data_IF_946867899681
#
_entry.id   IF_946867899681
#
_cell.length_a   1.000
_cell.length_b   1.000
_cell.length_c   1.000
_cell.angle_alpha   90.00
_cell.angle_beta   90.00
_cell.angle_gamma   90.00
#
_symmetry.space_group_name_H-M   'P 1'
#
loop_
_entity.id
_entity.type
_entity.pdbx_description
1 polymer ?
#
# COMPACT_ATOMS: atom_id res chain seq x y z
N UNK A 1 27.88 -43.06 9.05
CA UNK A 1 26.64 -42.70 9.57
C UNK A 1 26.42 -41.11 10.74
N UNK A 2 27.38 -40.34 10.80
CA UNK A 2 27.00 -38.84 11.25
C UNK A 2 27.14 -38.02 10.87
N UNK A 3 27.86 -38.10 9.96
CA UNK A 3 28.19 -36.18 9.19
C UNK A 3 27.05 -35.89 7.84
N UNK A 4 25.76 -37.10 7.50
CA UNK A 4 24.64 -36.61 7.09
C UNK A 4 23.71 -36.31 7.83
N UNK A 5 23.84 -35.93 9.46
CA UNK A 5 22.84 -35.46 10.27
C UNK A 5 22.94 -34.19 10.45
N UNK A 6 23.92 -33.51 10.36
CA UNK A 6 24.50 -32.17 10.41
C UNK A 6 24.22 -30.94 9.38
N UNK A 7 24.27 -31.52 8.01
CA UNK A 7 23.80 -31.14 6.77
C UNK A 7 22.42 -30.68 6.89
N UNK A 8 21.42 -31.31 7.98
CA UNK A 8 20.10 -31.26 8.02
C UNK A 8 19.59 -29.72 8.44
N UNK A 9 20.72 -29.37 9.85
CA UNK A 9 20.46 -28.54 10.93
C UNK A 9 20.64 -27.25 10.07
N UNK A 10 21.59 -26.74 9.59
CA UNK A 10 21.66 -25.32 8.78
C UNK A 10 20.61 -25.31 7.31
N UNK A 11 18.97 -25.48 7.74
CA UNK A 11 18.16 -24.71 7.64
C UNK A 11 17.66 -24.19 8.56
N UNK A 12 18.22 -23.36 8.90
CA UNK A 12 17.43 -21.90 9.91
C UNK A 12 16.49 -21.51 8.77
N UNK A 13 15.40 -22.08 8.89
CA UNK A 13 14.50 -21.15 8.89
C UNK A 13 14.78 -19.77 9.57
N UNK A 14 15.28 -18.77 9.29
CA UNK A 14 15.26 -17.48 9.40
C UNK A 14 13.53 -17.10 10.08
N UNK A 15 13.10 -17.64 11.14
CA UNK A 15 11.43 -17.61 11.50
C UNK A 15 12.01 -15.91 12.09
N UNK A 16 11.98 -15.17 10.66
CA UNK A 16 11.93 -13.71 10.93
C UNK A 16 10.38 -13.64 11.99
N UNK A 17 11.40 -13.03 13.13
CA UNK A 17 10.03 -12.76 14.54
C UNK A 17 9.43 -11.62 14.18
N UNK A 18 8.94 -10.89 13.86
CA UNK A 18 8.42 -9.19 14.72
C UNK A 18 9.09 -8.85 15.53
N UNK A 19 9.65 -7.97 15.16
CA UNK A 19 10.51 -6.65 16.12
C UNK A 19 9.20 -6.10 16.60
N UNK A 20 9.61 -5.20 18.37
CA UNK A 20 8.66 -4.80 19.01
C UNK A 20 8.99 -3.04 18.95
N UNK A 21 8.00 -1.83 18.35
CA UNK A 21 8.81 -0.93 17.84
C UNK A 21 7.87 0.29 19.01
N UNK A 22 8.53 1.12 19.27
CA UNK A 22 7.97 2.34 19.57
C UNK A 22 7.25 3.08 18.66
N UNK A 23 5.97 3.41 18.69
CA UNK A 23 5.22 4.07 18.26
C UNK A 23 5.19 5.59 18.47
N UNK A 24 4.88 6.53 17.68
CA UNK A 24 4.29 7.89 17.48
C UNK A 24 3.87 8.54 16.32
N UNK A 25 2.86 8.97 16.42
CA UNK A 25 2.47 9.19 15.03
C UNK A 25 2.61 10.68 15.09
N UNK A 26 3.36 11.77 15.82
CA UNK A 26 4.05 13.17 15.58
C UNK A 26 4.09 13.70 16.73
N UNK A 27 5.13 14.00 17.29
CA UNK A 27 5.38 15.11 18.04
C UNK A 27 6.89 15.64 17.87
N UNK A 28 7.35 15.96 18.80
CA UNK A 28 8.49 16.48 19.44
C UNK A 28 8.97 15.92 20.57
N UNK A 29 9.82 16.33 21.80
CA UNK A 29 9.90 15.86 22.96
C UNK A 29 9.32 14.30 23.60
N UNK A 30 7.74 14.29 23.21
CA UNK A 30 7.01 13.82 23.42
C UNK A 30 6.89 12.07 22.88
N UNK A 31 7.40 12.38 21.65
CA UNK A 31 7.43 10.50 20.95
C UNK A 31 8.94 10.02 21.34
N UNK A 32 9.95 10.81 22.07
CA UNK A 32 10.90 10.30 22.79
C UNK A 32 10.44 9.20 24.30
N UNK A 33 9.52 9.74 24.35
CA UNK A 33 9.13 8.97 25.59
C UNK A 33 7.94 7.70 25.47
N UNK A 34 7.46 8.07 24.08
CA UNK A 34 5.86 7.14 23.72
C UNK A 34 6.39 5.67 24.54
N UNK A 35 4.89 5.68 25.38
CA UNK A 35 4.32 4.31 25.71
C UNK A 35 3.84 3.27 24.34
N UNK A 36 3.61 3.63 23.08
CA UNK A 36 2.38 2.92 22.26
C UNK A 36 4.08 2.33 21.37
N UNK A 37 3.59 1.45 21.32
CA UNK A 37 3.84 -0.15 20.62
C UNK A 37 3.50 -0.73 19.29
N UNK A 38 4.44 -1.25 18.56
CA UNK A 38 3.49 -1.67 17.57
C UNK A 38 4.60 -2.94 17.00
N UNK A 39 4.20 -3.95 16.14
CA UNK A 39 4.94 -4.96 15.53
C UNK A 39 4.75 -4.98 13.99
N UNK A 40 6.27 -5.07 13.50
CA UNK A 40 6.66 -5.35 11.89
C UNK A 40 8.39 -5.94 11.99
N UNK A 41 8.33 -6.22 11.02
CA UNK A 41 9.40 -6.76 10.06
C UNK A 41 10.94 -5.65 10.48
N UNK A 42 10.38 -4.61 10.39
CA UNK A 42 11.49 -2.93 10.78
C UNK A 42 10.72 -1.88 11.86
N UNK A 43 11.44 -1.35 12.76
CA UNK A 43 11.48 -0.14 13.11
C UNK A 43 11.73 0.67 12.63
N UNK A 44 10.68 2.06 12.69
CA UNK A 44 11.52 3.16 11.79
C UNK A 44 11.42 4.48 12.86
N UNK A 45 12.39 5.31 12.72
CA UNK A 45 12.29 6.39 13.16
C UNK A 45 12.30 7.36 12.03
N UNK A 46 11.87 8.49 12.01
CA UNK A 46 11.69 9.73 11.02
C UNK A 46 11.46 11.32 11.18
N UNK A 47 12.38 11.73 10.97
CA UNK A 47 12.53 13.24 11.13
C UNK A 47 12.51 14.39 9.97
N UNK A 48 11.17 14.95 10.22
CA UNK A 48 10.66 16.17 9.05
C UNK A 48 10.99 17.04 9.69
N UNK A 49 11.76 18.05 8.53
CA UNK A 49 12.08 19.50 8.84
C UNK A 49 11.14 20.03 7.94
N UNK A 50 10.61 20.94 8.38
CA UNK A 50 9.40 21.63 7.55
C UNK A 50 9.82 22.95 7.79
N UNK A 51 10.16 23.80 6.59
CA UNK A 51 10.45 24.96 6.29
C UNK A 51 11.94 26.09 7.69
N UNK A 52 11.78 26.45 8.31
CA UNK A 52 12.74 27.21 9.20
C UNK A 52 12.69 27.01 10.78
N UNK A 53 11.65 25.40 11.19
CA UNK A 53 11.83 25.25 11.75
C UNK A 53 13.13 24.79 12.51
N UNK A 54 13.61 25.08 13.93
CA UNK A 54 14.86 24.69 14.43
C UNK A 54 14.46 22.95 15.02
N UNK A 55 13.55 22.46 15.05
CA UNK A 55 13.44 21.37 15.83
C UNK A 55 12.77 20.45 14.86
N UNK A 56 12.63 19.10 14.34
CA UNK A 56 12.23 18.81 13.39
C UNK A 56 11.07 17.73 13.89
N UNK A 57 9.52 17.13 13.56
CA UNK A 57 8.35 16.55 13.82
C UNK A 57 9.45 15.27 13.83
N UNK A 58 8.86 14.62 14.65
CA UNK A 58 9.34 13.41 15.14
C UNK A 58 8.21 12.62 14.65
N UNK A 59 8.34 11.11 13.74
CA UNK A 59 7.52 10.14 14.02
C UNK A 59 7.98 8.65 14.16
N UNK A 60 7.51 7.65 14.52
CA UNK A 60 8.15 6.23 15.33
C UNK A 60 7.09 5.40 14.70
N UNK A 61 7.38 4.18 14.19
CA UNK A 61 6.43 3.11 14.22
C UNK A 61 7.34 2.20 14.06
N UNK A 62 6.34 1.23 12.76
CA UNK A 62 6.99 -0.59 12.45
C UNK A 62 6.25 -0.30 11.15
N UNK A 63 7.27 -0.69 9.94
CA UNK A 63 6.81 -1.61 9.02
C UNK A 63 7.08 -2.92 8.76
N UNK A 64 6.11 -3.20 7.56
CA UNK A 64 6.15 -4.88 7.52
C UNK A 64 6.14 -4.80 5.75
N UNK A 65 7.32 -6.04 5.30
CA UNK A 65 8.07 -5.38 3.94
C UNK A 65 9.11 -5.43 3.95
N UNK A 66 9.63 -5.58 2.19
CA UNK A 66 11.24 -5.42 2.56
C UNK A 66 11.65 -3.89 2.43
N UNK A 67 12.72 -3.11 2.89
CA UNK A 67 13.28 -2.27 2.70
C UNK A 67 14.68 -2.96 2.71
N UNK A 68 15.28 -2.10 2.08
CA UNK A 68 16.78 -2.30 1.48
C UNK A 68 17.86 -0.84 1.35
N UNK A 69 18.99 -0.88 2.29
CA UNK A 69 19.11 -1.56 3.19
C UNK A 69 18.74 -0.50 4.81
N UNK A 70 19.21 -1.35 5.52
CA UNK A 70 18.79 -0.89 7.32
C UNK A 70 19.58 0.68 6.99
N UNK A 71 19.26 1.66 8.52
CA UNK A 71 20.15 2.25 8.92
C UNK A 71 19.45 3.67 8.04
N UNK A 72 20.04 5.04 8.32
CA UNK A 72 19.15 6.15 8.17
C UNK A 72 19.66 6.30 6.50
N UNK A 73 18.43 7.39 5.86
CA UNK A 73 18.55 7.94 5.19
C UNK A 73 18.52 9.48 5.28
N UNK A 74 18.72 10.02 4.18
CA UNK A 74 18.90 11.73 4.16
C UNK A 74 18.40 11.82 2.78
N UNK A 75 17.29 12.78 2.81
CA UNK A 75 16.56 13.07 1.32
C UNK A 75 17.20 14.09 0.89
N UNK A 76 17.02 15.07 -0.21
CA UNK A 76 17.24 16.17 -0.43
C UNK A 76 16.71 17.62 0.25
N UNK A 77 15.50 17.21 0.94
CA UNK A 77 14.55 18.00 1.91
C UNK A 77 15.53 17.88 3.60
N UNK A 78 16.86 17.17 3.39
CA UNK A 78 17.18 17.51 4.76
C UNK A 78 16.24 15.85 6.13
N UNK A 79 15.23 16.23 4.93
CA UNK A 79 14.69 14.59 6.17
C UNK A 79 15.32 13.53 6.18
N UNK A 80 15.14 12.79 7.44
CA UNK A 80 15.83 11.56 8.01
C UNK A 80 14.94 10.46 7.94
N UNK A 81 15.04 9.52 7.84
CA UNK A 81 14.07 8.20 7.94
C UNK A 81 15.25 6.92 8.07
N UNK A 82 15.29 6.37 9.58
CA UNK A 82 15.93 5.74 9.69
C UNK A 82 15.05 4.33 10.28
N UNK A 83 15.46 2.77 9.64
CA UNK A 83 14.85 1.45 9.86
C UNK A 83 16.37 0.55 11.05
N UNK A 84 15.41 -0.16 11.70
CA UNK A 84 16.28 -0.78 12.52
C UNK A 84 15.45 -2.21 12.95
N UNK A 85 16.01 -3.55 12.99
CA UNK A 85 15.33 -4.76 13.10
C UNK A 85 16.18 -5.94 14.29
N UNK A 86 17.45 -5.32 14.96
CA UNK A 86 18.42 -6.07 15.74
C UNK A 86 17.81 -5.64 17.18
N UNK A 87 16.69 -4.88 17.57
CA UNK A 87 16.65 -5.29 18.70
C UNK A 87 14.95 -5.05 19.07
N UNK A 88 13.96 -5.24 19.65
CA UNK A 88 12.89 -4.51 20.52
C UNK A 88 12.63 -3.35 20.88
N UNK A 89 12.56 -2.44 20.81
CA UNK A 89 12.53 -0.66 20.83
C UNK A 89 13.73 -0.14 20.26
N UNK A 90 14.72 -0.47 19.39
CA UNK A 90 16.00 0.07 18.52
C UNK A 90 15.54 1.43 18.07
N UNK A 91 14.13 1.85 17.38
CA UNK A 91 14.03 2.98 17.35
C UNK A 91 13.49 3.81 18.09
N UNK A 92 13.77 3.39 19.54
CA UNK A 92 13.57 4.24 20.79
C UNK A 92 14.32 5.67 21.13
N UNK A 93 15.58 5.45 20.69
CA UNK A 93 16.45 6.50 21.03
C UNK A 93 17.06 6.92 19.31
N UNK A 94 17.20 7.74 18.80
CA UNK A 94 17.71 8.22 17.51
C UNK A 94 19.12 8.28 17.67
N UNK A 95 19.73 8.66 18.95
CA UNK A 95 21.23 8.76 18.18
C UNK A 95 21.91 7.15 18.66
N UNK A 96 21.42 5.86 19.32
CA UNK A 96 21.55 4.87 18.74
C UNK A 96 21.49 4.21 17.37
N UNK A 97 20.39 4.71 16.65
CA UNK A 97 20.58 4.22 15.13
C UNK A 97 21.45 4.89 13.82
N UNK A 98 21.78 6.46 14.42
CA UNK A 98 22.91 6.74 13.54
C UNK A 98 23.84 6.90 13.82
N UNK A 99 24.46 5.84 14.30
CA UNK A 99 25.80 5.63 15.13
C UNK A 99 26.32 4.40 13.95
N UNK A 100 25.15 4.22 13.01
CA UNK A 100 25.31 3.74 11.47
C UNK A 100 25.64 4.35 10.77
N UNK A 101 25.90 4.48 9.39
CA UNK A 101 26.81 5.34 8.29
C UNK A 101 25.16 5.35 7.67
N UNK A 102 24.92 6.80 7.68
CA UNK A 102 23.62 7.33 7.14
C UNK A 102 24.09 7.48 5.35
N UNK A 103 23.27 6.98 4.41
CA UNK A 103 22.70 6.98 3.03
C UNK A 103 22.32 8.55 2.68
N UNK A 104 22.92 9.24 2.11
CA UNK A 104 22.28 10.08 1.41
C UNK A 104 21.59 10.05 -0.33
N UNK A 105 20.50 10.07 -0.24
CA UNK A 105 19.99 9.57 -1.52
C UNK A 105 19.84 10.38 -2.69
N UNK A 106 20.47 9.81 -3.91
CA UNK A 106 21.20 10.53 -5.21
C UNK A 106 19.95 11.83 -5.57
N UNK A 107 20.45 12.78 -5.86
CA UNK A 107 19.19 13.77 -6.27
C UNK A 107 19.45 13.52 -7.86
N UNK A 108 18.75 13.79 -8.35
CA UNK A 108 18.10 13.97 -9.58
C UNK A 108 17.22 15.68 -10.23
N UNK A 109 17.01 15.41 -11.38
CA UNK A 109 16.01 16.48 -12.06
C UNK A 109 14.86 15.62 -12.37
N UNK A 110 13.41 16.03 -11.85
CA UNK A 110 12.84 15.53 -12.56
C UNK A 110 12.29 16.90 -13.80
N UNK A 111 11.24 16.67 -14.60
CA UNK A 111 10.88 17.71 -15.50
C UNK A 111 9.47 17.08 -15.34
N UNK A 112 8.67 18.74 -14.42
CA UNK A 112 7.09 18.61 -14.41
C UNK A 112 6.60 18.61 -15.94
N UNK A 113 5.51 17.83 -15.90
CA UNK A 113 4.56 18.32 -17.05
C UNK A 113 2.98 17.85 -16.46
N UNK A 114 2.35 18.66 -16.96
CA UNK A 114 0.26 18.46 -16.28
C UNK A 114 0.03 18.17 -17.76
N UNK A 115 -1.02 17.25 -18.05
CA UNK A 115 -1.70 17.19 -18.65
C UNK A 115 -3.07 17.42 -18.56
N UNK A 116 -4.30 18.01 -18.76
CA UNK A 116 -5.35 18.06 -18.29
C UNK A 116 -6.30 18.95 -18.79
N UNK A 117 -6.42 18.50 -20.74
CA UNK A 117 -7.29 20.07 -20.97
C UNK A 117 -6.53 20.92 -21.06
N UNK A 118 -5.90 21.76 -20.56
CA UNK A 118 -5.81 22.89 -20.71
C UNK A 118 -4.52 23.06 -21.17
N UNK A 119 -4.49 24.54 -22.09
CA UNK A 119 -3.07 24.83 -22.63
C UNK A 119 -1.90 23.94 -21.42
N UNK A 120 -0.59 23.74 -22.11
CA UNK A 120 0.33 23.33 -21.71
C UNK A 120 0.71 24.75 -20.98
N UNK A 121 1.08 24.72 -19.85
CA UNK A 121 2.05 25.78 -19.69
C UNK A 121 3.48 26.23 -20.65
N UNK A 122 3.70 27.28 -20.90
CA UNK A 122 4.70 27.69 -21.94
C UNK A 122 6.52 27.18 -21.60
N UNK A 123 6.15 27.05 -20.36
CA UNK A 123 7.49 26.35 -19.58
C UNK A 123 7.14 26.03 -18.20
N UNK A 124 7.74 24.79 -17.90
CA UNK A 124 7.46 24.23 -16.44
C UNK A 124 9.09 24.35 -16.55
N UNK A 125 9.43 24.25 -15.11
CA UNK A 125 10.77 24.81 -14.47
C UNK A 125 11.13 23.10 -13.89
N UNK A 126 11.95 22.62 -14.06
CA UNK A 126 12.39 21.11 -13.95
C UNK A 126 12.96 21.22 -12.45
N UNK A 127 12.70 20.75 -11.42
CA UNK A 127 12.52 20.58 -10.12
C UNK A 127 13.98 19.43 -9.58
N UNK A 128 14.37 19.63 -8.57
CA UNK A 128 15.48 18.70 -7.70
C UNK A 128 14.68 17.77 -6.76
N UNK A 129 14.66 16.08 -7.09
CA UNK A 129 14.28 15.58 -6.27
C UNK A 129 14.74 14.27 -6.33
N UNK A 130 14.86 13.11 -5.15
CA UNK A 130 15.25 12.42 -5.06
C UNK A 130 14.44 11.30 -6.03
N UNK A 131 13.29 11.26 -6.23
CA UNK A 131 12.52 10.30 -6.74
C UNK A 131 11.50 11.10 -7.36
N UNK A 132 11.39 10.99 -8.75
CA UNK A 132 10.20 11.44 -9.82
C UNK A 132 8.97 10.57 -9.68
N UNK A 133 7.97 11.75 -9.57
CA UNK A 133 6.47 10.75 -9.64
C UNK A 133 5.75 10.69 -10.44
N UNK A 134 4.57 9.92 -11.18
CA UNK A 134 3.65 10.30 -12.32
C UNK A 134 2.78 9.58 -12.10
N UNK A 135 1.43 10.69 -11.99
CA UNK A 135 0.55 10.01 -11.96
C UNK A 135 -0.83 10.79 -12.84
N UNK A 136 -1.16 9.51 -13.76
CA UNK A 136 -2.48 9.56 -14.58
C UNK A 136 -3.73 8.90 -14.11
N UNK A 137 -4.77 9.20 -15.21
CA UNK A 137 -6.51 8.40 -14.79
C UNK A 137 -6.98 8.42 -16.25
N UNK A 138 -7.83 7.54 -16.50
CA UNK A 138 -8.50 7.50 -17.61
C UNK A 138 -9.80 7.80 -17.48
N UNK A 139 -10.37 8.60 -17.16
CA UNK A 139 -12.50 8.66 -17.15
C UNK A 139 -12.78 7.38 -17.59
N UNK A 140 -14.36 6.44 -16.85
CA UNK A 140 -14.50 5.38 -17.54
C UNK A 140 -15.53 5.75 -18.61
N UNK A 141 -15.49 7.17 -19.43
CA UNK A 141 -15.78 7.40 -21.03
C UNK A 141 -14.77 7.14 -21.69
N UNK A 142 -14.10 6.56 -21.43
CA UNK A 142 -12.54 7.03 -22.12
C UNK A 142 -11.36 5.95 -22.46
N UNK A 143 -12.06 4.47 -22.18
CA UNK A 143 -11.07 3.62 -21.75
C UNK A 143 -10.81 2.74 -22.89
N UNK A 144 -11.67 2.96 -23.86
CA UNK A 144 -11.50 3.11 -25.20
C UNK A 144 -10.57 3.87 -26.18
N UNK A 145 -10.06 5.06 -25.76
CA UNK A 145 -9.40 5.57 -25.64
C UNK A 145 -7.83 5.67 -25.51
N UNK A 146 -6.44 5.60 -26.23
CA UNK A 146 -5.32 5.86 -25.41
C UNK A 146 -4.78 6.44 -24.61
N UNK A 147 -5.83 7.75 -24.69
CA UNK A 147 -5.10 9.43 -23.68
C UNK A 147 -5.78 8.92 -22.80
N UNK A 148 -4.96 9.80 -21.66
CA UNK A 148 -4.84 10.03 -20.16
C UNK A 148 -6.03 11.11 -20.20
N UNK A 149 -7.24 11.12 -19.39
CA UNK A 149 -7.63 12.48 -19.22
C UNK A 149 -7.44 13.53 -18.75
N UNK A 150 -6.15 13.00 -17.20
CA UNK A 150 -5.44 13.97 -16.89
C UNK A 150 -4.13 13.10 -16.39
N UNK A 151 -3.01 13.45 -16.67
CA UNK A 151 -1.58 13.08 -16.28
C UNK A 151 -0.80 14.07 -15.07
N UNK A 152 -0.10 13.53 -14.21
CA UNK A 152 0.95 15.28 -13.54
C UNK A 152 1.97 14.04 -13.61
N UNK A 153 3.29 14.71 -13.80
CA UNK A 153 4.79 14.25 -13.37
C UNK A 153 5.20 15.78 -12.79
N UNK A 154 5.96 14.79 -11.42
CA UNK A 154 5.79 16.23 -10.31
C UNK A 154 7.26 15.20 -9.58
N UNK A 155 7.87 16.70 -8.63
CA UNK A 155 8.41 16.45 -7.85
C UNK A 155 8.36 16.13 -6.10
N UNK A 156 8.04 15.03 -5.71
CA UNK A 156 7.41 14.94 -4.94
C UNK A 156 8.08 15.69 -3.34
N UNK A 157 7.17 16.94 -2.65
CA UNK A 157 7.94 17.56 -1.86
C UNK A 157 8.13 17.70 -0.59
N UNK A 158 8.22 16.47 0.08
CA UNK A 158 8.17 16.25 1.34
C UNK A 158 8.95 14.73 2.23
N UNK A 159 8.92 13.63 1.19
CA UNK A 159 8.37 12.13 1.49
C UNK A 159 9.28 11.89 0.41
N UNK A 160 10.70 12.01 -0.18
CA UNK A 160 11.00 11.20 -0.81
C UNK A 160 12.14 10.12 -0.56
N UNK A 161 11.70 8.92 0.04
CA UNK A 161 12.54 7.85 -0.05
C UNK A 161 12.58 6.73 -0.42
N UNK A 162 13.55 5.74 -0.47
CA UNK A 162 13.74 4.59 -1.18
C UNK A 162 12.60 3.36 -1.20
N UNK A 163 11.21 3.80 -0.44
CA UNK A 163 10.10 3.17 0.09
C UNK A 163 9.12 4.49 -0.20
N UNK A 164 8.29 3.00 -0.15
CA UNK A 164 6.71 3.22 -0.86
C UNK A 164 5.99 4.85 -0.89
N UNK A 165 5.26 5.32 -2.19
CA UNK A 165 5.13 6.81 -2.45
C UNK A 165 3.74 6.87 -1.43
N UNK A 166 3.67 8.36 -1.26
CA UNK A 166 2.58 8.87 -0.35
C UNK A 166 1.45 9.20 -1.00
N UNK A 167 1.47 9.20 -2.30
CA UNK A 167 0.54 9.52 -3.46
C UNK A 167 -0.77 9.31 -3.85
N UNK A 168 -0.49 7.43 -3.48
CA UNK A 168 -2.24 6.71 -3.93
C UNK A 168 -2.05 5.45 -2.54
N UNK A 169 -3.48 5.19 -2.86
CA UNK A 169 -3.93 4.31 -2.05
C UNK A 169 -2.95 3.00 -2.25
N UNK A 170 -2.04 2.83 -3.01
CA UNK A 170 -1.52 1.55 -3.18
C UNK A 170 0.16 1.73 -2.87
N UNK A 171 0.58 0.53 -1.95
CA UNK A 171 2.67 0.80 -1.60
C UNK A 171 2.75 -0.14 -2.95
N UNK A 172 3.68 0.72 -3.35
CA UNK A 172 5.13 0.00 -4.68
C UNK A 172 6.40 0.53 -4.64
N UNK A 173 7.13 0.10 -4.99
CA UNK A 173 8.82 0.59 -5.02
C UNK A 173 9.01 1.51 -5.56
N UNK A 174 10.46 2.03 -5.25
CA UNK A 174 11.12 2.98 -6.36
C UNK A 174 11.50 2.24 -7.90
N UNK A 175 10.90 2.49 -9.15
CA UNK A 175 11.42 1.87 -10.39
C UNK A 175 10.65 1.50 -10.37
N UNK A 176 8.85 1.52 -10.15
CA UNK A 176 7.88 0.50 -10.60
C UNK A 176 6.84 1.31 -10.88
N UNK A 177 6.60 1.23 -11.96
CA UNK A 177 4.70 1.44 -12.41
C UNK A 177 3.89 0.62 -12.25
N UNK A 178 2.68 0.89 -11.93
CA UNK A 178 1.64 0.04 -10.98
C UNK A 178 0.10 0.79 -12.50
N UNK A 179 -0.89 0.13 -12.42
CA UNK A 179 -2.09 0.09 -13.45
C UNK A 179 -2.80 -0.38 -12.35
N UNK A 180 -3.73 0.72 -11.36
CA UNK A 180 -5.03 0.57 -10.65
C UNK A 180 -6.02 0.27 -10.97
N UNK A 181 -6.92 -0.32 -11.00
CA UNK A 181 -8.36 -0.76 -10.72
C UNK A 181 -9.06 -0.83 -9.54
N UNK A 182 -10.28 -0.10 -9.28
CA UNK A 182 -10.45 -0.29 -7.70
C UNK A 182 -11.86 0.77 -7.63
N UNK A 183 -12.63 0.40 -6.37
CA UNK A 183 -13.73 1.05 -6.59
C UNK A 183 -13.67 2.57 -6.25
N UNK A 184 -14.63 3.60 -6.72
CA UNK A 184 -14.79 4.78 -6.32
C UNK A 184 -13.55 5.58 -6.98
N UNK A 185 -13.63 5.33 -8.10
CA UNK A 185 -11.97 5.93 -9.22
C UNK A 185 -11.98 5.61 -10.06
N UNK A 186 -11.34 6.90 -10.84
CA UNK A 186 -10.58 5.97 -12.47
C UNK A 186 -9.69 5.04 -12.07
N UNK A 187 -9.72 4.27 -13.39
CA UNK A 187 -8.20 3.86 -13.79
C UNK A 187 -6.67 4.64 -13.54
N UNK A 188 -6.30 4.32 -12.70
CA UNK A 188 -5.10 5.09 -12.35
C UNK A 188 -3.86 4.37 -12.25
N UNK A 189 -3.09 5.03 -13.35
CA UNK A 189 -1.43 4.67 -14.07
C UNK A 189 -0.60 5.70 -12.96
N UNK A 190 0.12 5.03 -12.08
CA UNK A 190 1.36 5.39 -11.03
C UNK A 190 2.32 5.00 -11.19
N UNK A 191 3.82 5.75 -11.46
CA UNK A 191 4.95 5.48 -11.35
C UNK A 191 5.53 6.73 -10.24
N UNK A 192 6.62 5.83 -9.90
CA UNK A 192 7.93 6.76 -8.96
C UNK A 192 9.13 5.83 -8.90
N UNK A 193 9.74 7.01 -9.35
CA UNK A 193 11.63 6.22 -9.47
C UNK A 193 12.18 7.26 -10.12
N UNK A 194 13.23 6.98 -11.32
CA UNK A 194 13.82 8.45 -11.73
C UNK A 194 12.88 9.04 -12.69
N UNK A 195 13.26 10.18 -13.43
CA UNK A 195 12.83 10.98 -14.43
C UNK A 195 12.99 10.17 -15.61
N UNK A 196 14.07 9.06 -16.15
CA UNK A 196 14.00 7.81 -17.23
C UNK A 196 12.85 7.13 -17.25
N UNK A 197 12.33 6.51 -16.14
CA UNK A 197 11.19 5.65 -15.75
C UNK A 197 10.64 6.01 -17.23
N UNK A 198 9.81 4.67 -18.07
CA UNK A 198 9.54 4.71 -18.91
C UNK A 198 7.75 4.78 -18.51
N UNK A 199 7.23 5.85 -18.41
CA UNK A 199 5.89 6.19 -18.17
C UNK A 199 4.61 6.03 -19.43
N UNK A 200 5.07 5.48 -20.77
CA UNK A 200 4.45 5.17 -21.56
C UNK A 200 4.43 3.38 -21.36
N UNK A 201 5.30 2.72 -20.80
CA UNK A 201 5.33 1.38 -20.76
C UNK A 201 3.80 0.87 -20.90
N UNK A 202 3.42 0.26 -22.24
CA UNK A 202 1.88 -0.34 -22.69
C UNK A 202 2.37 -2.11 -21.13
N UNK A 203 1.20 -2.10 -20.64
CA UNK A 203 1.18 -3.51 -19.32
C UNK A 203 0.58 -4.19 -20.29
N UNK A 204 1.67 -5.70 -20.29
CA UNK A 204 1.40 -6.78 -21.22
C UNK A 204 0.12 -7.37 -20.69
N UNK A 205 -1.28 -6.97 -20.99
CA UNK A 205 -2.56 -7.36 -20.89
C UNK A 205 -2.59 -8.94 -20.56
N UNK A 206 -2.06 -9.60 -21.67
CA UNK A 206 -1.67 -11.24 -21.41
C UNK A 206 -1.12 -11.78 -20.08
N UNK A 207 -0.36 -11.10 -19.21
CA UNK A 207 -0.35 -11.38 -17.75
C UNK A 207 -1.35 -11.25 -16.88
N UNK A 208 -2.34 -10.50 -16.90
CA UNK A 208 -3.29 -9.96 -16.22
C UNK A 208 -4.37 -10.73 -16.05
N UNK A 209 -4.15 -12.03 -15.59
CA UNK A 209 -5.36 -13.42 -15.82
C UNK A 209 -5.83 -13.54 -14.54
N UNK A 210 -5.76 -12.66 -13.09
CA UNK A 210 -6.58 -12.93 -11.88
C UNK A 210 -7.65 -11.93 -11.90
N UNK A 211 -9.00 -12.59 -11.42
CA UNK A 211 -10.24 -11.93 -11.50
C UNK A 211 -9.90 -11.09 -9.97
N UNK A 212 -10.80 -9.65 -9.95
CA UNK A 212 -10.70 -9.44 -8.48
C UNK A 212 -11.71 -8.54 -8.44
N UNK A 213 -12.44 -8.34 -7.08
CA UNK A 213 -13.61 -7.38 -6.43
C UNK A 213 -13.18 -6.41 -6.76
N UNK A 214 -13.46 -5.40 -7.17
CA UNK A 214 -13.36 -3.68 -6.87
C UNK A 214 -14.46 -2.99 -5.90
N UNK A 215 -14.07 -2.31 -5.25
CA UNK A 215 -14.92 -1.85 -4.09
C UNK A 215 -14.55 -0.40 -3.62
N UNK A 216 -15.16 0.10 -2.90
CA UNK A 216 -14.74 1.19 -1.91
C UNK A 216 -15.75 1.51 -0.43
N UNK A 217 -15.05 1.40 0.84
CA UNK A 217 -15.49 1.47 1.80
C UNK A 217 -14.69 2.95 2.49
N UNK A 218 -16.03 3.85 2.78
CA UNK A 218 -15.21 4.99 4.12
C UNK A 218 -16.77 5.02 5.12
N UNK A 219 -15.71 4.90 6.40
CA UNK A 219 -16.64 5.35 7.38
C UNK A 219 -17.49 6.44 7.65
N UNK A 220 -17.50 7.32 7.02
CA UNK A 220 -17.81 8.28 7.28
C UNK A 220 -18.72 8.58 5.99
N UNK A 221 -19.35 7.74 4.82
CA UNK A 221 -19.74 7.82 3.79
C UNK A 221 -20.56 6.21 3.86
N UNK A 222 -21.69 6.57 2.65
CA UNK A 222 -22.38 5.51 2.41
C UNK A 222 -21.56 4.51 1.18
N UNK A 223 -21.57 3.28 2.21
CA UNK A 223 -20.62 2.31 1.30
C UNK A 223 -21.26 2.03 -0.14
N UNK A 224 -20.69 2.23 -1.27
CA UNK A 224 -20.56 1.53 -2.29
C UNK A 224 -19.77 0.89 -2.79
N UNK A 225 -21.25 -0.26 -3.19
CA UNK A 225 -20.83 -1.33 -3.57
C UNK A 225 -20.88 -1.20 -5.37
N UNK A 226 -19.28 -1.14 -5.83
CA UNK A 226 -19.59 -0.87 -7.18
C UNK A 226 -19.91 -2.33 -8.16
N UNK A 227 -20.00 -3.39 -7.32
CA UNK A 227 -20.79 -4.78 -8.15
C UNK A 227 -19.68 -5.55 -9.08
N UNK A 228 -18.66 -4.79 -9.56
CA UNK A 228 -17.60 -4.81 -10.84
C UNK A 228 -16.20 -5.84 -10.35
N UNK A 229 -16.13 -6.39 -11.10
CA UNK A 229 -14.43 -6.82 -11.33
C UNK A 229 -13.65 -6.30 -11.99
N UNK A 230 -12.55 -6.49 -12.16
CA UNK A 230 -11.23 -6.14 -12.93
C UNK A 230 -10.33 -7.64 -12.94
N UNK A 231 -9.95 -7.07 -13.97
CA UNK A 231 -8.58 -8.43 -14.11
C UNK A 231 -7.02 -7.55 -14.30
N UNK A 232 -6.06 -8.36 -13.20
CA UNK A 232 -4.79 -7.68 -13.15
C UNK A 232 -4.41 -8.92 -12.81
N UNK A 233 -2.53 -8.73 -12.48
CA UNK A 233 -1.92 -9.72 -11.73
C UNK A 233 -2.15 -9.61 -10.88
N UNK A 234 -2.05 -9.02 -10.48
CA UNK A 234 -2.66 -9.54 -8.13
C UNK A 234 -4.02 -8.57 -7.63
N UNK A 235 -4.63 -9.15 -6.85
CA UNK A 235 -5.60 -8.49 -6.07
C UNK A 235 -4.96 -7.76 -5.00
N UNK A 236 -5.38 -6.83 -4.76
CA UNK A 236 -5.15 -5.94 -3.41
C UNK A 236 -6.44 -5.48 -2.69
N UNK A 237 -6.22 -5.57 -1.20
CA UNK A 237 -7.41 -4.78 -0.26
C UNK A 237 -6.06 -3.95 0.21
N UNK A 238 -6.33 -1.75 0.08
CA UNK A 238 -5.43 -1.26 1.13
C UNK A 238 -6.32 -0.41 1.87
N UNK A 239 -5.78 -0.28 2.84
CA UNK A 239 -6.73 0.85 4.24
C UNK A 239 -5.52 1.43 4.85
N UNK A 240 -6.32 2.71 4.27
CA UNK A 240 -5.69 4.18 5.17
C UNK A 240 -5.75 3.99 7.21
N UNK A 241 -5.30 4.63 7.40
CA UNK A 241 -5.20 5.02 8.85
C UNK A 241 -6.39 5.65 9.51
N UNK A 242 -6.92 6.29 8.30
CA UNK A 242 -8.47 6.80 8.72
C UNK A 242 -9.58 5.65 9.12
N UNK A 243 -9.54 4.50 8.22
CA UNK A 243 -10.28 2.86 7.94
C UNK A 243 -10.83 3.60 6.89
N UNK A 244 -10.47 4.46 6.18
CA UNK A 244 -10.92 3.87 4.06
C UNK A 244 -10.46 2.96 3.88
N UNK A 245 -11.07 1.68 2.73
CA UNK A 245 -10.60 0.53 2.39
C UNK A 245 -10.92 0.62 0.81
N UNK A 246 -9.98 0.01 0.10
CA UNK A 246 -9.75 0.03 -1.28
C UNK A 246 -9.50 -1.63 -1.64
N UNK A 247 -10.75 -2.04 -2.74
CA UNK A 247 -10.01 -3.28 -3.62
C UNK A 247 -10.48 -2.94 -5.02
N UNK A 248 -9.24 -3.79 -5.24
CA UNK A 248 -9.08 -3.56 -6.61
C UNK A 248 -7.97 -4.79 -7.41
N UNK A 249 -7.82 -4.49 -8.78
CA UNK A 249 -7.06 -5.03 -9.14
C UNK A 249 -5.45 -4.41 -9.38
N UNK A 250 -4.33 -5.03 -9.85
CA UNK A 250 -2.62 -4.18 -10.16
C UNK A 250 -2.58 -4.87 -10.61
N UNK A 251 -1.63 -4.11 -11.59
CA UNK A 251 -0.33 -4.69 -12.75
C UNK A 251 0.85 -3.92 -12.71
N UNK A 252 1.44 -4.81 -12.54
CA UNK A 252 3.03 -3.55 -12.18
C UNK A 252 3.98 -4.22 -12.83
N UNK A 253 5.03 -3.10 -12.96
CA UNK A 253 6.30 -3.35 -13.90
C UNK A 253 7.26 -2.31 -13.37
N UNK A 254 8.44 -3.54 -13.27
CA UNK A 254 9.79 -2.68 -12.48
C UNK A 254 10.73 -3.23 -13.11
N UNK A 255 11.74 -1.96 -13.07
CA UNK A 255 12.91 -1.68 -13.90
C UNK A 255 13.86 -2.78 -13.53
N UNK A 256 14.46 -3.73 -14.12
CA UNK A 256 15.72 -4.33 -13.91
C UNK A 256 16.76 -3.71 -12.36
N UNK A 257 17.11 -4.52 -11.56
CA UNK A 257 17.33 -4.15 -10.16
C UNK A 257 16.73 -3.45 -9.22
N UNK A 258 15.40 -3.21 -9.63
CA UNK A 258 14.61 -2.67 -8.43
C UNK A 258 13.69 -3.79 -7.63
N UNK A 259 12.79 -3.20 -6.49
CA UNK A 259 12.22 -4.00 -5.91
C UNK A 259 10.91 -4.54 -6.49
N UNK A 260 10.64 -5.70 -6.97
CA UNK A 260 9.46 -5.98 -7.52
C UNK A 260 8.22 -5.83 -6.05
N UNK A 261 6.77 -6.14 -7.10
CA UNK A 261 5.89 -6.02 -6.21
C UNK A 261 5.70 -7.66 -5.42
N UNK A 262 5.23 -7.65 -4.32
CA UNK A 262 4.97 -9.60 -4.03
C UNK A 262 3.67 -9.26 -2.85
N UNK A 263 3.60 -11.06 -3.42
CA UNK A 263 2.35 -11.35 -2.82
C UNK A 263 2.58 -11.04 -0.93
N UNK A 264 1.61 -10.85 -0.58
CA UNK A 264 1.51 -10.80 1.06
C UNK A 264 0.75 -9.33 1.44
N UNK A 265 1.10 -9.37 3.08
CA UNK A 265 0.75 -8.12 3.93
C UNK A 265 2.07 -7.19 3.60
N UNK A 266 1.50 -5.70 3.59
CA UNK A 266 2.84 -4.64 3.87
C UNK A 266 2.32 -3.74 5.06
N UNK A 267 2.81 -3.22 5.47
CA UNK A 267 2.11 -1.65 6.07
C UNK A 267 3.45 -0.70 5.93
N UNK A 268 3.21 0.46 5.41
CA UNK A 268 3.86 1.19 5.22
C UNK A 268 4.07 2.48 6.18
N UNK A 269 5.04 3.12 6.80
CA UNK A 269 5.07 4.44 7.46
C UNK A 269 3.90 5.36 7.32
N UNK A 270 3.34 6.06 6.37
CA UNK A 270 2.20 6.41 6.12
C UNK A 270 1.09 5.92 6.95
N UNK A 271 1.12 5.10 7.72
CA UNK A 271 -0.04 3.61 8.48
C UNK A 271 -0.73 3.04 7.39
N UNK A 272 -0.39 3.44 6.03
CA UNK A 272 -1.33 2.73 4.64
C UNK A 272 -0.60 0.85 4.64
N UNK A 273 -1.99 0.24 4.99
CA UNK A 273 -1.71 -1.09 5.35
C UNK A 273 -2.48 -1.79 3.89
N UNK A 274 -1.68 -2.89 3.57
CA UNK A 274 -2.23 -3.58 1.91
C UNK A 274 -1.90 -5.05 2.18
N UNK A 275 -2.91 -5.70 1.43
CA UNK A 275 -2.75 -7.13 1.58
C UNK A 275 -2.71 -7.68 -0.13
N UNK A 276 -2.04 -8.21 -0.63
CA UNK A 276 -1.85 -8.46 -2.37
C UNK A 276 -1.76 -9.89 -2.35
N UNK A 277 -2.56 -10.77 -3.12
CA UNK A 277 -2.71 -11.78 -3.60
C UNK A 277 -2.79 -12.07 -5.05
N UNK A 278 -2.59 -13.16 -5.95
CA UNK A 278 -2.42 -14.11 -7.24
C UNK A 278 -3.28 -14.85 -7.58
N UNK A 279 -4.77 -15.23 -6.22
CA UNK A 279 -5.88 -15.88 -6.87
C UNK A 279 -7.04 -15.20 -7.39
N UNK A 280 -7.67 -16.26 -8.08
CA UNK A 280 -9.12 -15.04 -8.59
C UNK A 280 -10.08 -15.14 -7.59
N UNK A 281 -10.37 -13.79 -7.14
CA UNK A 281 -11.21 -13.20 -5.82
C UNK A 281 -10.62 -13.35 -4.89
N UNK A 282 -9.43 -13.94 -4.83
CA UNK A 282 -8.81 -13.87 -3.27
C UNK A 282 -8.99 -12.83 -2.34
N UNK A 283 -9.40 -11.48 -2.93
CA UNK A 283 -9.72 -9.89 -2.38
C UNK A 283 -11.01 -10.11 -1.72
N UNK A 284 -12.01 -11.28 -1.47
CA UNK A 284 -13.32 -11.19 -1.09
C UNK A 284 -13.36 -10.33 0.32
N UNK A 285 -12.45 -10.89 1.29
CA UNK A 285 -12.27 -10.23 2.47
C UNK A 285 -10.73 -10.29 2.92
N UNK A 286 -10.45 -10.04 3.92
CA UNK A 286 -8.90 -10.21 4.61
C UNK A 286 -8.82 -11.36 4.56
N UNK A 287 -9.74 -12.47 4.96
CA UNK A 287 -9.28 -13.90 5.40
C UNK A 287 -9.41 -14.27 4.54
N UNK A 288 -9.59 -15.01 3.43
CA UNK A 288 -9.67 -15.37 1.98
C UNK A 288 -8.39 -14.94 1.35
N UNK A 289 -7.92 -13.30 1.63
CA UNK A 289 -6.34 -12.53 0.98
C UNK A 289 -5.17 -13.55 1.97
N UNK A 290 -5.42 -13.52 3.28
CA UNK A 290 -4.52 -14.43 4.12
C UNK A 290 -4.21 -15.76 3.96
N UNK A 291 -5.53 -16.70 3.88
CA UNK A 291 -5.67 -17.91 3.57
C UNK A 291 -5.04 -18.31 1.74
N UNK A 292 -5.45 -17.20 1.34
CA UNK A 292 -4.72 -17.50 -0.42
C UNK A 292 -2.57 -17.45 -0.44
N UNK A 293 -2.40 -16.84 0.61
CA UNK A 293 -0.77 -16.97 0.54
C UNK A 293 -0.46 -18.08 1.14
N UNK A 294 0.99 -18.13 0.19
CA UNK A 294 2.14 -19.18 0.60
C UNK A 294 2.27 -19.22 1.58
N UNK A 295 2.78 -20.38 2.27
CA UNK A 295 2.88 -21.02 3.94
C UNK A 295 4.16 -20.55 4.41
N UNK A 296 4.52 -19.47 3.80
CA UNK A 296 6.05 -18.44 3.99
C UNK A 296 5.83 -17.80 5.30
N UNK A 297 4.68 -16.98 4.07
CA UNK A 297 3.79 -16.07 5.02
C UNK A 297 2.69 -16.20 6.32
N UNK A 298 2.89 -17.26 6.91
CA UNK A 298 2.53 -17.19 8.51
C UNK A 298 2.09 -16.15 9.10
N UNK A 299 3.35 -16.00 9.66
CA UNK A 299 3.04 -15.06 10.62
C UNK A 299 2.88 -13.63 10.38
N UNK A 300 2.36 -13.04 9.23
CA UNK A 300 1.19 -11.91 9.02
C UNK A 300 0.13 -12.56 8.62
N UNK A 301 -0.16 -13.37 8.50
CA UNK A 301 -1.79 -14.64 8.72
C UNK A 301 -2.33 -14.08 10.05
N UNK A 302 -3.65 -13.63 10.11
CA UNK A 302 -4.72 -13.56 11.08
C UNK A 302 -4.15 -11.96 11.47
N UNK A 303 -4.25 -10.68 10.62
CA UNK A 303 -4.69 -9.60 10.48
C UNK A 303 -6.07 -9.04 10.37
N UNK A 304 -6.67 -9.90 10.17
CA UNK A 304 -8.39 -9.83 9.55
C UNK A 304 -8.96 -9.73 11.27
N UNK A 305 -8.50 -9.90 12.27
CA UNK A 305 -9.06 -10.18 13.51
C UNK A 305 -9.65 -8.55 13.86
N UNK A 306 -8.53 -7.85 13.18
CA UNK A 306 -8.44 -5.92 13.80
C UNK A 306 -10.15 -5.66 13.16
N UNK A 307 -10.76 -4.98 14.55
CA UNK A 307 -12.18 -4.74 14.52
C UNK A 307 -12.20 -3.60 12.98
N UNK A 308 -11.57 -2.66 12.92
CA UNK A 308 -11.97 -1.50 11.94
C UNK A 308 -11.53 -2.21 10.63
N UNK A 309 -11.26 -3.61 10.27
CA UNK A 309 -11.80 -4.11 9.28
C UNK A 309 -13.02 -4.94 9.26
N UNK A 310 -13.44 -5.67 10.17
CA UNK A 310 -14.53 -6.41 10.12
C UNK A 310 -15.58 -5.76 9.02
N UNK A 311 -15.86 -4.51 8.54
CA UNK A 311 -16.27 -3.61 8.22
C UNK A 311 -17.29 -4.62 6.43
N UNK A 312 -16.18 -5.52 6.12
CA UNK A 312 -16.52 -6.20 5.02
C UNK A 312 -17.35 -7.62 5.60
N UNK A 313 -17.32 -8.11 6.50
CA UNK A 313 -18.05 -9.02 7.15
C UNK A 313 -19.52 -9.15 7.06
N UNK A 314 -20.10 -7.99 6.97
CA UNK A 314 -21.60 -7.70 7.01
C UNK A 314 -22.34 -7.86 5.41
N UNK A 315 -21.08 -7.64 4.64
CA UNK A 315 -21.95 -8.12 2.85
C UNK A 315 -21.41 -9.46 2.40
N UNK A 316 -21.00 -10.23 3.58
CA UNK A 316 -21.35 -11.88 2.73
C UNK A 316 -22.42 -12.54 3.84
N UNK A 317 -22.91 -11.52 4.85
CA UNK A 317 -24.00 -12.10 6.06
C UNK A 317 -25.36 -11.82 5.55
N UNK A 318 -25.23 -10.48 4.21
CA UNK A 318 -26.05 -9.75 3.66
C UNK A 318 -27.13 -11.01 2.38
N UNK A 319 -25.80 -11.64 1.47
CA UNK A 319 -26.55 -12.58 1.29
C UNK A 319 -26.84 -14.04 0.81
N UNK A 320 -26.61 -13.80 2.25
CA UNK A 320 -27.67 -15.13 2.81
C UNK A 320 -29.28 -15.12 2.87
N UNK A 321 -29.64 -13.41 2.99
CA UNK A 321 -30.97 -12.67 2.97
C UNK A 321 -31.42 -13.22 1.89
N UNK A 322 -32.11 -14.83 1.00
CA UNK A 322 -32.99 -14.82 0.33
C UNK A 322 -34.30 -14.27 1.14
N UNK A 323 -34.65 -13.05 0.49
CA UNK A 323 -35.79 -12.64 0.88
C UNK A 323 -37.01 -12.82 -0.51
N UNK A 324 -36.35 -14.15 -1.19
CA UNK A 324 -37.84 -14.40 -2.48
C UNK A 324 -37.46 -16.20 -2.15
N UNK A 325 -38.40 -16.49 -1.20
CA UNK A 325 -39.19 -17.20 -0.91
C UNK A 325 -40.05 -17.65 0.48
N UNK A 326 -40.84 -16.36 0.62
CA UNK A 326 -41.72 -16.73 1.66
C UNK A 326 -43.44 -15.72 0.77
N UNK A 327 -43.66 -16.06 -0.08
CA UNK A 327 -44.93 -15.79 -0.90
C UNK A 327 -44.82 -17.98 -1.31
N UNK A 328 -45.73 -18.56 -0.89
CA UNK A 328 -46.78 -18.17 -0.48
C UNK A 328 -47.62 -18.91 1.13
N UNK A 329 -48.56 -17.87 1.52
CA UNK A 329 -49.74 -19.09 2.60
C UNK A 329 -50.54 -17.86 3.55
N UNK A 330 -50.09 -16.58 3.37
CA UNK A 330 -50.79 -15.58 4.24
C UNK A 330 -52.09 -15.20 3.74
N UNK A 331 -52.28 -15.10 2.09
CA UNK A 331 -53.16 -15.14 0.79
C UNK A 331 -54.23 -16.03 1.22
N UNK A 332 -54.08 -17.06 0.93
CA UNK A 332 -55.11 -18.04 1.22
C UNK A 332 -55.77 -18.62 2.44
N UNK A 333 -55.55 -17.58 3.69
CA UNK A 333 -56.29 -17.22 4.82
C UNK A 333 -57.42 -16.66 5.15
N UNK A 334 -57.11 -15.08 4.12
CA UNK A 334 -58.35 -14.66 4.09
C UNK A 334 -59.26 -14.31 3.27
N UNK A 335 -59.31 -15.34 2.30
CA UNK A 335 -60.36 -15.00 1.45
C UNK A 335 -61.51 -16.75 1.57
N UNK A 336 -60.95 -17.48 2.72
CA UNK A 336 -62.45 -18.34 2.97
C UNK A 336 -62.88 -18.41 4.26
N UNK A 337 -62.73 -16.57 4.99
CA UNK A 337 -63.29 -16.29 5.66
C UNK A 337 -64.42 -15.23 5.81
N UNK A 338 -64.42 -14.82 4.50
CA UNK A 338 -64.96 -13.98 4.27
C UNK A 338 -65.55 -13.72 2.76
N UNK A 339 -66.08 -15.17 2.16
CA UNK A 339 -67.41 -14.94 1.52
C UNK A 339 -68.14 -16.40 1.70
#
# INVERSE_FOLDING_TARGET
>A
MLIQLFLLLTVFREVTTLVTCSRCESGTEECNYSRSTCRGDFCYHAQYFYGNEMMPTIQKGCVIGEISPEGCRVNHHGNVMCFCSDADYCNSNFTSIVDVTSTILPVQTCQPEKVNNLPKPRWTKPCAANYCTFIAAKTLMEVDNANYTWSTKDCNKENEFDFFPTLTVFNFYPGTCVWLNYGGQPDTHACYGSDSLDTTLVFDTTTATTECHVDYFNPHLPYVKSGSSCLGQFCFISATSRGEVFRGCVNSQTVEGATPLKIGYTRAYTGLEQWICNQSYCNADLKSAELSWPPELYLYRNRSNLREFNVFYIDSARSSSSIFLAIPFVFLINYCLFH
#
